data_IF_201704270034
#
_entry.id   IF_201704270034
#
_cell.length_a   1.000
_cell.length_b   1.000
_cell.length_c   1.000
_cell.angle_alpha   90.00
_cell.angle_beta   90.00
_cell.angle_gamma   90.00
#
_symmetry.space_group_name_H-M   'P 1'
#
loop_
_entity.id
_entity.type
_entity.pdbx_description
1 polymer ?
#
# COMPACT_ATOMS: atom_id res chain seq x y z
N UNK A 1 -10.53 -6.10 9.12
CA UNK A 1 -8.97 -6.39 9.61
C UNK A 1 -8.75 -5.40 10.81
N UNK A 2 -8.92 -5.55 11.63
CA UNK A 2 -8.19 -4.36 13.08
C UNK A 2 -6.57 -4.51 13.18
N UNK A 3 -6.30 -4.12 12.07
CA UNK A 3 -4.50 -3.32 12.01
C UNK A 3 -4.06 -4.33 12.55
N UNK A 4 -4.09 -5.61 12.30
CA UNK A 4 -3.37 -6.80 12.40
C UNK A 4 -1.50 -6.30 12.17
N UNK A 5 -0.49 -6.91 13.08
CA UNK A 5 0.88 -6.99 13.30
C UNK A 5 0.97 -7.25 11.42
N UNK A 6 0.62 -8.13 10.86
CA UNK A 6 0.50 -8.33 9.35
C UNK A 6 0.48 -7.24 8.49
N UNK A 7 -0.27 -6.54 8.75
CA UNK A 7 -0.49 -5.07 7.85
C UNK A 7 0.44 -3.81 7.63
N UNK A 8 0.84 -3.96 9.17
CA UNK A 8 1.90 -2.80 9.41
C UNK A 8 3.14 -3.64 8.77
N UNK A 9 3.75 -5.02 8.92
CA UNK A 9 4.75 -5.49 8.52
C UNK A 9 4.64 -5.62 6.88
N UNK A 10 3.41 -5.64 6.00
CA UNK A 10 3.81 -5.72 5.05
C UNK A 10 3.89 -4.61 4.13
N UNK A 11 3.25 -3.33 4.86
CA UNK A 11 4.20 -2.00 4.53
C UNK A 11 5.08 -1.68 4.62
N UNK A 12 5.90 -2.43 5.60
CA UNK A 12 6.99 -1.66 6.21
C UNK A 12 8.27 -2.86 5.15
N UNK A 13 7.70 -3.80 4.56
CA UNK A 13 8.70 -4.52 3.90
C UNK A 13 8.84 -4.32 2.37
N UNK A 14 7.93 -3.26 1.98
CA UNK A 14 7.98 -3.36 0.47
C UNK A 14 7.42 -1.87 0.01
N UNK A 15 7.69 -0.71 1.20
CA UNK A 15 7.84 0.59 1.40
C UNK A 15 8.55 1.00 0.56
N UNK A 16 10.04 0.41 0.88
CA UNK A 16 11.25 0.87 -0.13
C UNK A 16 11.08 0.38 -1.41
N UNK A 17 10.31 -0.55 -2.14
CA UNK A 17 10.76 -0.82 -3.11
C UNK A 17 9.73 0.25 -3.92
N UNK A 18 8.70 0.34 -2.97
CA UNK A 18 7.70 1.28 -4.42
C UNK A 18 8.17 3.08 -4.06
N UNK A 19 8.99 3.41 -3.09
CA UNK A 19 9.26 4.56 -3.23
C UNK A 19 11.10 4.29 -3.95
N UNK A 20 11.35 3.37 -4.46
CA UNK A 20 12.63 3.06 -5.30
C UNK A 20 11.69 3.50 -6.98
N UNK A 21 11.07 2.57 -7.18
CA UNK A 21 10.63 2.61 -8.19
C UNK A 21 9.59 3.96 -8.63
N UNK A 22 8.80 5.02 -7.93
CA UNK A 22 8.51 5.95 -7.99
C UNK A 22 9.76 7.05 -8.39
N UNK A 23 10.37 7.14 -7.21
CA UNK A 23 11.59 7.65 -7.77
C UNK A 23 12.34 7.68 -8.63
N UNK A 24 13.14 6.07 -8.88
CA UNK A 24 14.61 6.20 -9.57
C UNK A 24 13.74 5.54 -11.27
N UNK A 25 12.59 4.64 -11.31
CA UNK A 25 12.03 4.26 -12.87
C UNK A 25 10.88 4.63 -13.15
N UNK A 26 10.21 5.45 -12.68
CA UNK A 26 8.91 6.82 -13.04
C UNK A 26 9.32 7.92 -12.74
N UNK A 27 10.52 8.30 -12.17
CA UNK A 27 11.10 9.84 -12.17
C UNK A 27 9.66 10.79 -11.67
N UNK A 28 8.94 10.15 -10.50
CA UNK A 28 8.35 11.09 -10.08
C UNK A 28 8.80 12.01 -8.53
N UNK A 29 9.20 12.94 -8.80
CA UNK A 29 9.86 13.82 -7.68
C UNK A 29 8.84 14.15 -6.45
N UNK A 30 7.69 14.10 -6.75
CA UNK A 30 7.07 13.93 -5.22
C UNK A 30 6.46 12.38 -4.46
N UNK A 31 7.27 11.56 -4.92
CA UNK A 31 7.31 10.24 -4.20
C UNK A 31 7.29 10.42 -3.07
N UNK A 32 7.73 10.76 -2.38
CA UNK A 32 7.87 10.98 -0.87
C UNK A 32 6.45 11.32 -0.51
N UNK A 33 5.47 12.65 -0.91
CA UNK A 33 4.00 12.95 -0.91
C UNK A 33 3.22 11.61 -0.87
N UNK A 34 3.27 11.02 -2.80
CA UNK A 34 2.85 9.95 -2.78
C UNK A 34 3.04 8.75 -1.49
N UNK A 35 3.89 8.75 -1.10
CA UNK A 35 3.92 7.25 -0.60
C UNK A 35 3.72 7.87 1.09
N UNK A 36 3.36 8.93 1.36
CA UNK A 36 2.82 9.34 2.86
C UNK A 36 1.43 9.71 2.46
N UNK A 37 0.50 9.73 1.82
CA UNK A 37 -0.92 9.54 0.79
C UNK A 37 -1.02 8.58 0.87
N UNK A 38 -0.17 7.19 -0.05
CA UNK A 38 -0.42 6.01 0.38
C UNK A 38 -0.54 5.35 1.46
N UNK A 39 0.26 5.56 2.50
CA UNK A 39 0.18 5.10 3.70
C UNK A 39 -1.43 5.17 4.14
N UNK A 40 -2.02 6.52 4.14
CA UNK A 40 -3.25 7.36 4.60
C UNK A 40 -3.94 6.31 3.94
N UNK A 41 -4.30 6.37 2.62
CA UNK A 41 -4.89 5.17 1.58
C UNK A 41 -4.97 4.01 2.08
N UNK A 42 -4.02 3.10 2.20
CA UNK A 42 -4.03 1.90 2.92
C UNK A 42 -4.95 1.66 4.21
N UNK A 43 -4.92 2.59 4.83
CA UNK A 43 -5.11 2.50 6.55
C UNK A 43 -6.72 2.38 6.17
N UNK A 44 -7.11 3.56 5.13
CA UNK A 44 -8.89 3.59 4.87
C UNK A 44 -9.11 2.14 4.42
N UNK A 45 -8.57 1.72 2.90
CA UNK A 45 -8.75 0.36 2.37
C UNK A 45 -8.86 -0.43 3.60
N UNK A 46 -8.02 -0.70 4.24
CA UNK A 46 -7.75 -1.53 5.14
C UNK A 46 -9.17 -2.07 6.34
N UNK A 47 -9.54 -0.17 6.72
CA UNK A 47 -10.61 -0.18 7.33
C UNK A 47 -12.21 -0.70 6.50
N UNK A 48 -12.41 -0.94 5.25
CA UNK A 48 -13.70 -1.43 5.05
C UNK A 48 -13.37 -3.10 4.33
N UNK A 49 -12.60 -3.44 4.60
CA UNK A 49 -11.96 -4.97 4.59
C UNK A 49 -12.60 -5.60 6.24
N UNK A 50 -13.37 -6.88 5.77
CA UNK A 50 -13.47 -7.49 7.01
C UNK A 50 -12.73 -8.29 7.92
N UNK A 51 -13.20 -8.58 8.55
CA UNK A 51 -12.01 -9.41 8.71
C UNK A 51 -11.91 -10.94 8.96
N UNK A 52 -10.76 -11.45 8.37
CA UNK A 52 -10.21 -13.21 8.06
C UNK A 52 -9.61 -13.43 8.76
N UNK A 53 -9.59 -15.17 9.11
CA UNK A 53 -9.09 -16.07 9.82
C UNK A 53 -7.27 -15.87 9.65
N UNK A 54 -6.44 -16.43 10.84
CA UNK A 54 -5.54 -15.84 10.30
C UNK A 54 -4.56 -16.76 9.52
N UNK A 55 -5.37 -18.06 9.33
CA UNK A 55 -4.61 -18.98 8.28
C UNK A 55 -5.32 -18.56 6.97
N UNK A 56 -6.04 -17.57 6.90
CA UNK A 56 -6.80 -17.58 5.28
C UNK A 56 -5.71 -16.91 4.72
N UNK A 57 -5.16 -17.67 3.80
CA UNK A 57 -4.26 -16.92 2.44
C UNK A 57 -5.19 -16.06 1.24
N UNK A 58 -6.13 -15.99 1.66
CA UNK A 58 -6.76 -14.50 0.81
C UNK A 58 -6.82 -13.45 1.20
N UNK A 59 -6.33 -13.41 3.10
CA UNK A 59 -5.65 -12.49 3.97
C UNK A 59 -4.96 -11.46 2.96
N UNK A 60 -3.49 -12.03 2.78
CA UNK A 60 -2.37 -11.80 2.18
C UNK A 60 -2.62 -11.22 1.00
N UNK A 61 -3.35 -11.53 0.12
CA UNK A 61 -3.79 -11.21 -1.30
C UNK A 61 -4.53 -9.64 -1.23
N UNK A 62 -5.78 -9.88 -0.81
CA UNK A 62 -6.28 -8.45 -0.27
C UNK A 62 -5.42 -7.62 0.67
N UNK A 63 -4.44 -8.07 1.69
CA UNK A 63 -3.71 -6.64 1.82
C UNK A 63 -2.69 -6.29 0.95
N UNK A 64 -1.77 -6.99 -0.16
CA UNK A 64 -0.73 -6.86 -0.97
C UNK A 64 -1.87 -6.37 -2.14
N UNK A 65 -2.92 -6.18 -2.34
CA UNK A 65 -3.83 -5.25 -3.63
C UNK A 65 -3.97 -4.14 -2.82
N UNK A 66 -4.45 -4.24 -1.52
CA UNK A 66 -4.40 -2.83 -0.95
C UNK A 66 -3.64 -1.80 -0.73
N UNK A 67 -2.65 -2.34 -0.37
CA UNK A 67 -1.25 -1.88 -0.39
C UNK A 67 -0.79 -0.85 -2.06
N UNK A 68 -0.94 -1.77 -3.05
CA UNK A 68 -0.83 -1.56 -4.54
C UNK A 68 -1.60 -0.18 -4.91
N UNK A 69 -3.25 -0.52 -4.74
CA UNK A 69 -4.53 0.13 -5.22
C UNK A 69 -3.65 2.00 -4.32
N UNK A 70 -3.32 1.44 -2.61
CA UNK A 70 -3.58 3.06 -2.34
C UNK A 70 -2.18 3.92 -2.70
N UNK A 71 -0.84 3.13 -3.31
CA UNK A 71 -0.18 4.01 -3.73
C UNK A 71 -0.32 4.21 -4.93
N UNK A 72 -1.13 3.58 -6.05
CA UNK A 72 -1.88 3.68 -7.19
C UNK A 72 -2.49 5.48 -6.85
N UNK A 73 -3.79 5.17 -6.43
CA UNK A 73 -4.43 5.91 -6.04
C UNK A 73 -4.28 7.33 -5.66
N UNK A 74 -2.69 7.48 -4.87
CA UNK A 74 -1.71 8.30 -4.41
C UNK A 74 -0.98 8.88 -5.34
N UNK A 75 -1.18 8.25 -6.53
CA UNK A 75 -0.27 9.22 -7.87
C UNK A 75 -1.28 10.51 -8.17
N UNK A 76 -0.80 11.40 -8.67
CA UNK A 76 -1.35 12.79 -8.97
C UNK A 76 -1.56 12.79 -10.91
N UNK A 77 -0.53 12.15 -11.41
CA UNK A 77 -0.58 11.58 -12.46
C UNK A 77 -1.16 10.08 -13.36
N UNK A 78 -1.73 10.08 -13.75
CA UNK A 78 -2.30 9.04 -14.32
C UNK A 78 -0.56 8.05 -14.87
N UNK A 79 -0.10 6.79 -13.98
CA UNK A 79 0.77 6.02 -14.76
C UNK A 79 0.57 5.68 -15.95
N UNK A 80 0.73 5.96 -16.98
CA UNK A 80 1.28 5.66 -18.63
C UNK A 80 2.62 5.42 -19.27
#
# INVERSE_FOLDING_TARGET
MKYDIICKLMWLMFKNSFSSTLKNDLKIDNYKKIMKKGKKKYKEILKTIPDFDKDDRFKINIISCAQISSVLLSCDKKLS
#
